data_IF_960237985420
#
_entry.id   IF_960237985420
#
_cell.length_a   1.000
_cell.length_b   1.000
_cell.length_c   1.000
_cell.angle_alpha   90.00
_cell.angle_beta   90.00
_cell.angle_gamma   90.00
#
_symmetry.space_group_name_H-M   'P 1'
#
loop_
_entity.id
_entity.type
_entity.pdbx_description
1 polymer ?
#
# COMPACT_ATOMS: atom_id res chain seq x y z
N UNK A 1 -25.15 -2.24 1.44
CA UNK A 1 -24.44 -3.90 0.84
C UNK A 1 -25.07 -3.46 -1.09
N UNK A 2 -24.32 -4.24 -1.36
CA UNK A 2 -23.92 -4.76 -3.14
C UNK A 2 -25.16 -5.61 -3.38
N UNK A 3 -26.28 -4.78 -4.18
CA UNK A 3 -27.45 -5.72 -4.77
C UNK A 3 -26.29 -7.24 -5.70
N UNK A 4 -27.74 -8.51 -5.81
CA UNK A 4 -26.84 -9.85 -6.17
C UNK A 4 -26.38 -9.26 -7.65
N UNK A 5 -27.51 -8.52 -8.34
CA UNK A 5 -27.30 -8.09 -9.27
C UNK A 5 -26.22 -7.13 -10.11
N UNK A 6 -25.27 -6.31 -8.64
CA UNK A 6 -24.21 -5.84 -8.99
C UNK A 6 -22.99 -6.58 -8.52
N UNK A 7 -23.26 -7.51 -7.94
CA UNK A 7 -21.90 -8.48 -7.91
C UNK A 7 -22.23 -9.17 -8.83
N UNK A 8 -22.83 -9.96 -9.68
CA UNK A 8 -22.86 -10.79 -10.86
C UNK A 8 -22.25 -9.80 -11.66
N UNK A 9 -22.92 -8.81 -12.28
CA UNK A 9 -22.11 -7.43 -12.82
C UNK A 9 -20.94 -7.40 -13.30
N UNK A 10 -20.05 -6.90 -11.40
CA UNK A 10 -18.59 -7.05 -11.61
C UNK A 10 -17.66 -8.30 -11.69
N UNK A 11 -18.48 -9.39 -11.25
CA UNK A 11 -17.94 -11.04 -11.88
C UNK A 11 -17.91 -10.76 -12.81
N UNK A 12 -18.71 -10.44 -14.17
CA UNK A 12 -18.92 -10.55 -15.48
C UNK A 12 -17.40 -9.51 -15.98
N UNK A 13 -17.45 -8.57 -15.51
CA UNK A 13 -16.70 -7.30 -16.02
C UNK A 13 -15.59 -7.51 -15.39
N UNK A 14 -14.87 -8.26 -14.35
CA UNK A 14 -13.99 -8.85 -13.60
C UNK A 14 -13.18 -10.13 -14.71
N UNK A 15 -13.75 -11.01 -14.88
CA UNK A 15 -13.66 -12.05 -16.07
C UNK A 15 -13.28 -11.28 -17.37
N UNK A 16 -14.09 -10.04 -18.01
CA UNK A 16 -13.75 -9.38 -19.12
C UNK A 16 -12.53 -8.61 -18.91
N UNK A 17 -12.18 -8.48 -18.02
CA UNK A 17 -10.98 -7.35 -17.54
C UNK A 17 -9.74 -7.78 -17.59
N UNK A 18 -9.15 -8.20 -18.69
CA UNK A 18 -7.57 -8.48 -18.56
C UNK A 18 -6.46 -7.95 -18.63
N UNK A 19 -6.82 -6.76 -17.80
CA UNK A 19 -5.35 -6.04 -17.27
C UNK A 19 -4.86 -4.88 -18.29
N UNK A 20 -4.14 -4.58 -17.98
CA UNK A 20 -3.53 -3.47 -19.22
C UNK A 20 -3.03 -4.25 -20.17
N UNK A 21 -3.10 -4.01 -21.17
CA UNK A 21 -3.00 -4.43 -22.58
C UNK A 21 -1.44 -4.41 -23.03
N UNK A 22 -1.36 -2.88 -22.98
CA UNK A 22 -0.22 -2.27 -23.42
C UNK A 22 0.98 -2.08 -22.34
N UNK A 23 2.51 -2.53 -23.44
CA UNK A 23 3.67 -2.28 -22.53
C UNK A 23 3.60 -0.92 -21.43
N UNK A 24 3.37 0.22 -21.74
CA UNK A 24 2.84 1.43 -21.69
C UNK A 24 2.14 1.27 -20.40
N UNK A 25 1.17 0.66 -20.11
CA UNK A 25 0.01 0.17 -19.16
C UNK A 25 0.58 -0.62 -18.10
N UNK A 26 1.02 -1.78 -18.54
CA UNK A 26 2.03 -2.49 -17.86
C UNK A 26 3.01 -2.38 -17.03
N UNK A 27 4.07 -1.20 -17.13
CA UNK A 27 4.60 -0.15 -16.76
C UNK A 27 4.48 0.37 -15.69
N UNK A 28 2.97 1.44 -15.98
CA UNK A 28 2.45 1.83 -15.09
C UNK A 28 1.81 1.72 -13.93
N UNK A 29 1.26 0.50 -13.97
CA UNK A 29 0.40 -0.52 -12.90
C UNK A 29 1.37 -1.30 -12.08
N UNK A 30 2.79 -1.68 -12.77
CA UNK A 30 3.84 -2.73 -12.49
C UNK A 30 4.67 -1.17 -11.22
N UNK A 31 4.77 0.39 -11.36
CA UNK A 31 5.23 1.22 -11.37
C UNK A 31 4.40 1.60 -9.50
N UNK A 32 2.76 1.64 -9.74
CA UNK A 32 2.68 1.46 -8.64
C UNK A 32 2.83 0.65 -7.27
N UNK A 33 3.16 -0.81 -7.76
CA UNK A 33 3.16 -1.81 -7.01
C UNK A 33 4.69 -1.29 -6.58
N UNK A 34 5.74 -0.96 -7.31
CA UNK A 34 7.18 -0.72 -6.64
C UNK A 34 7.19 0.50 -6.23
N UNK A 35 6.79 1.60 -6.21
CA UNK A 35 6.75 2.94 -5.44
C UNK A 35 6.48 2.41 -4.23
N UNK A 36 5.47 1.83 -3.53
CA UNK A 36 5.22 1.52 -1.88
C UNK A 36 5.70 0.24 -1.82
N UNK A 37 6.72 -0.45 -2.36
CA UNK A 37 7.88 -2.00 -1.96
C UNK A 37 6.73 -3.25 -1.77
N UNK A 38 5.20 -2.72 -1.81
CA UNK A 38 4.42 -3.77 -2.02
C UNK A 38 3.97 -4.70 -2.53
N UNK A 39 4.84 -4.74 -3.77
CA UNK A 39 5.08 -5.93 -4.43
C UNK A 39 5.76 -7.05 -4.02
N UNK A 40 6.87 -6.79 -3.45
CA UNK A 40 7.95 -7.78 -2.87
C UNK A 40 7.42 -8.72 -1.87
N UNK A 41 7.25 -9.90 -2.59
CA UNK A 41 6.92 -10.57 -1.40
C UNK A 41 7.36 -10.70 0.03
N UNK A 42 6.85 -11.10 0.90
CA UNK A 42 7.15 -10.66 2.41
C UNK A 42 8.03 -11.79 3.19
N UNK A 43 7.94 -13.01 2.22
CA UNK A 43 9.44 -13.99 2.03
C UNK A 43 10.44 -13.79 1.44
N UNK A 44 10.93 -12.57 0.88
CA UNK A 44 11.29 -12.11 -0.08
C UNK A 44 13.12 -12.01 0.55
N UNK A 45 12.92 -11.97 2.07
CA UNK A 45 14.30 -11.74 2.85
C UNK A 45 14.47 -12.22 4.34
N UNK A 46 15.45 -13.04 4.41
CA UNK A 46 15.58 -14.07 5.73
C UNK A 46 15.44 -13.50 6.91
N UNK A 47 15.28 -12.20 6.84
CA UNK A 47 15.16 -11.44 8.12
C UNK A 47 13.35 -11.55 8.49
N UNK A 48 12.67 -11.53 7.29
CA UNK A 48 10.96 -11.31 7.28
C UNK A 48 10.63 -13.11 7.72
N UNK A 49 11.63 -13.57 7.04
CA UNK A 49 11.03 -15.12 6.66
C UNK A 49 10.90 -15.44 8.76
N UNK A 50 12.28 -15.71 9.36
CA UNK A 50 12.23 -14.99 10.74
C UNK A 50 11.28 -14.72 11.81
N UNK A 51 10.90 -13.43 11.33
CA UNK A 51 9.92 -12.71 11.93
C UNK A 51 8.67 -13.55 11.82
N UNK A 52 8.26 -14.19 10.64
CA UNK A 52 7.14 -14.71 10.37
C UNK A 52 6.74 -16.08 10.86
N UNK A 53 8.02 -16.58 11.07
CA UNK A 53 7.92 -18.14 11.81
C UNK A 53 7.59 -18.06 13.43
N UNK A 54 8.32 -16.51 14.14
CA UNK A 54 8.10 -16.10 15.42
C UNK A 54 6.71 -16.24 15.84
N UNK A 55 6.30 -15.44 14.66
CA UNK A 55 5.14 -15.06 15.33
C UNK A 55 3.26 -15.49 14.88
N UNK A 56 3.90 -16.67 13.83
CA UNK A 56 3.33 -18.13 13.43
C UNK A 56 3.34 -19.25 15.26
N UNK A 57 4.85 -19.17 15.70
CA UNK A 57 4.30 -20.08 16.60
C UNK A 57 4.02 -19.33 17.64
N UNK A 58 4.01 -17.99 18.15
CA UNK A 58 3.22 -17.34 19.01
C UNK A 58 1.57 -17.44 18.88
N UNK A 59 0.94 -17.25 18.08
CA UNK A 59 -0.25 -17.95 17.60
C UNK A 59 -0.62 -18.98 16.96
N UNK A 60 0.24 -20.16 16.89
CA UNK A 60 -0.46 -21.13 16.84
C UNK A 60 -0.11 -21.92 18.48
N UNK A 61 0.88 -21.29 19.01
CA UNK A 61 0.87 -22.18 20.30
C UNK A 61 1.95 -23.11 20.56
N UNK A 62 1.60 -24.18 21.37
CA UNK A 62 2.54 -25.32 21.70
C UNK A 62 1.79 -26.36 20.91
N UNK A 63 1.76 -25.94 20.16
CA UNK A 63 1.10 -27.26 18.68
C UNK A 63 1.96 -28.21 17.85
N UNK A 64 1.73 -29.42 17.37
CA UNK A 64 2.40 -29.90 16.40
C UNK A 64 1.65 -30.09 15.11
N UNK A 65 0.44 -30.13 15.66
CA UNK A 65 -0.42 -29.55 14.31
C UNK A 65 -0.10 -28.67 13.32
N UNK A 66 -0.38 -30.09 12.20
CA UNK A 66 0.40 -29.08 10.93
C UNK A 66 -0.38 -28.12 10.01
N UNK A 67 -2.03 -28.45 10.56
CA UNK A 67 -2.92 -27.67 10.06
C UNK A 67 -3.03 -26.21 11.04
N UNK A 68 -3.22 -26.23 12.10
CA UNK A 68 -3.13 -25.38 12.72
C UNK A 68 -1.39 -24.34 12.70
N UNK A 69 -0.49 -25.07 12.48
CA UNK A 69 0.57 -24.26 12.05
C UNK A 69 0.64 -23.40 10.72
N UNK A 70 0.03 -23.76 9.52
CA UNK A 70 -0.59 -23.12 8.74
C UNK A 70 -1.16 -22.27 8.62
N UNK A 71 -2.43 -22.77 9.29
CA UNK A 71 -3.60 -21.68 9.45
C UNK A 71 -2.51 -20.33 10.21
N UNK A 72 -1.77 -20.67 11.20
CA UNK A 72 -1.14 -19.65 12.23
C UNK A 72 -0.04 -18.48 10.51
N UNK A 73 0.48 -19.31 10.31
CA UNK A 73 1.53 -18.75 8.87
C UNK A 73 0.67 -18.15 8.94
N UNK A 74 -0.32 -18.05 8.25
CA UNK A 74 -1.09 -17.54 7.05
C UNK A 74 -1.96 -16.34 7.75
N UNK A 75 -2.22 -16.27 8.88
CA UNK A 75 -2.61 -14.92 10.00
C UNK A 75 -1.17 -14.23 10.16
N UNK A 76 -0.66 -14.73 10.64
CA UNK A 76 1.18 -14.01 10.80
C UNK A 76 1.71 -12.91 9.60
N UNK A 77 1.24 -14.07 8.24
CA UNK A 77 1.84 -13.22 7.07
C UNK A 77 0.96 -11.56 7.00
N UNK A 78 -0.42 -12.37 7.08
CA UNK A 78 -1.76 -11.37 6.83
C UNK A 78 -1.34 -10.01 7.88
N UNK A 79 -0.75 -10.21 8.79
CA UNK A 79 -0.37 -9.34 10.28
C UNK A 79 0.56 -8.44 9.40
N UNK A 80 2.12 -8.88 9.15
CA UNK A 80 2.77 -8.42 8.47
C UNK A 80 2.51 -7.48 7.16
N UNK A 81 1.89 -8.33 6.31
CA UNK A 81 1.34 -7.50 5.25
C UNK A 81 0.48 -5.92 5.90
N UNK A 82 -0.55 -6.23 6.91
CA UNK A 82 -1.35 -5.20 6.92
C UNK A 82 -0.49 -4.32 7.84
N UNK A 83 0.93 -4.59 8.69
CA UNK A 83 1.90 -3.67 9.19
C UNK A 83 2.56 -3.00 8.11
N UNK A 84 3.13 -3.64 6.74
CA UNK A 84 3.73 -2.57 6.02
C UNK A 84 2.79 -1.59 5.68
N UNK A 85 1.33 -1.99 5.11
CA UNK A 85 0.51 -1.17 4.60
C UNK A 85 0.42 -0.02 5.65
N UNK A 86 -0.08 0.05 6.48
CA UNK A 86 -0.07 1.29 7.78
C UNK A 86 1.22 1.89 7.62
N UNK A 87 2.71 0.85 7.61
CA UNK A 87 4.10 1.84 7.55
C UNK A 87 4.03 2.53 6.13
N UNK A 88 3.37 2.33 5.27
CA UNK A 88 3.76 2.77 3.85
C UNK A 88 2.47 3.91 4.14
N UNK A 89 1.20 4.36 4.41
CA UNK A 89 0.40 5.13 4.46
C UNK A 89 1.36 6.11 5.67
N UNK A 90 1.78 5.92 6.38
CA UNK A 90 2.24 6.99 7.92
C UNK A 90 3.23 7.51 6.88
N UNK A 91 4.08 6.69 6.40
CA UNK A 91 5.35 7.52 5.20
C UNK A 91 4.88 8.67 4.42
N UNK A 92 3.58 8.12 3.67
CA UNK A 92 3.03 9.27 2.50
C UNK A 92 2.96 10.11 3.63
N UNK A 93 1.92 10.42 4.80
CA UNK A 93 1.17 11.22 5.07
C UNK A 93 2.50 12.20 5.65
N UNK A 94 3.89 11.79 6.31
CA UNK A 94 4.92 12.51 7.54
C UNK A 94 5.61 12.87 5.98
N UNK A 95 6.20 12.56 4.72
CA UNK A 95 6.38 13.12 3.49
C UNK A 95 5.94 14.51 2.92
N UNK A 96 4.70 14.01 2.73
CA UNK A 96 3.67 15.15 2.52
C UNK A 96 3.66 16.43 3.16
N UNK A 97 3.68 16.05 4.98
CA UNK A 97 3.49 16.84 5.74
C UNK A 97 4.86 17.78 5.97
N UNK A 98 5.76 16.66 5.59
CA UNK A 98 7.44 17.90 5.33
C UNK A 98 7.63 18.33 4.39
N UNK A 99 7.11 18.38 2.87
CA UNK A 99 7.80 18.56 1.61
C UNK A 99 6.47 18.95 0.80
N UNK A 100 5.11 19.17 1.17
CA UNK A 100 4.11 18.95 0.42
C UNK A 100 3.83 18.76 -0.31
N UNK A 101 4.71 17.66 -1.25
CA UNK A 101 4.35 16.97 -2.37
C UNK A 101 5.20 15.52 -2.37
N UNK A 102 4.33 14.43 -2.41
CA UNK A 102 5.44 12.79 -3.01
C UNK A 102 6.59 12.84 -3.55
N UNK A 103 6.27 14.03 -4.63
CA UNK A 103 7.38 13.86 -5.87
C UNK A 103 7.85 15.07 -6.33
N UNK A 104 9.13 15.77 -6.39
CA UNK A 104 9.42 17.07 -6.57
C UNK A 104 8.56 17.26 -7.74
N UNK A 105 8.24 18.62 -8.19
CA UNK A 105 7.85 18.68 -9.86
C UNK A 105 9.07 18.62 -10.52
N UNK A 106 8.67 17.20 -11.44
CA UNK A 106 9.29 17.24 -12.78
C UNK A 106 9.24 18.14 -13.68
N UNK A 107 10.41 18.98 -13.36
CA UNK A 107 10.25 20.17 -14.99
C UNK A 107 10.34 18.80 -16.00
N UNK A 108 9.60 19.34 -17.54
CA UNK A 108 9.60 18.53 -18.29
C UNK A 108 10.72 19.45 -18.86
N UNK A 109 11.43 18.44 -20.48
CA UNK A 109 12.51 18.90 -21.32
C UNK A 109 12.30 20.23 -21.40
N UNK A 110 11.10 20.50 -22.09
CA UNK A 110 10.57 21.50 -22.36
C UNK A 110 10.28 22.84 -21.46
N UNK A 111 10.25 22.75 -20.00
CA UNK A 111 10.50 23.75 -18.69
C UNK A 111 11.97 23.50 -18.36
N UNK A 112 12.82 22.99 -18.81
CA UNK A 112 14.39 22.98 -17.76
C UNK A 112 15.10 23.53 -19.38
N UNK A 113 14.47 23.61 -20.52
CA UNK A 113 14.91 24.50 -21.64
C UNK A 113 14.69 25.93 -21.45
N UNK A 114 13.48 26.23 -21.09
CA UNK A 114 12.84 27.55 -20.60
C UNK A 114 13.76 28.24 -19.80
N UNK A 115 13.96 27.62 -18.64
CA UNK A 115 14.74 27.71 -17.30
C UNK A 115 16.05 28.49 -17.78
N UNK A 116 16.33 27.18 -18.38
CA UNK A 116 18.45 27.61 -18.82
C UNK A 116 18.24 28.91 -19.73
N UNK A 117 17.16 28.58 -21.15
CA UNK A 117 17.12 30.21 -21.38
C UNK A 117 16.85 31.32 -20.69
N UNK A 118 15.74 31.08 -19.85
CA UNK A 118 15.52 32.60 -18.92
C UNK A 118 17.11 32.71 -18.14
N UNK A 119 17.87 32.05 -17.68
CA UNK A 119 18.86 32.16 -17.12
C UNK A 119 20.19 33.04 -18.01
N UNK A 120 20.13 32.41 -19.20
CA UNK A 120 21.54 32.85 -19.88
C UNK A 120 21.25 33.93 -20.98
N UNK A 121 19.46 34.90 -20.50
CA UNK A 121 19.00 35.80 -20.80
C UNK A 121 19.17 36.85 -19.76
N UNK A 122 19.63 36.41 -18.35
CA UNK A 122 19.76 37.36 -16.93
C UNK A 122 17.84 37.90 -16.64
N UNK A 123 16.79 36.71 -17.52
CA UNK A 123 15.62 37.12 -16.69
C UNK A 123 15.29 36.57 -15.54
N UNK A 124 14.98 37.37 -14.92
CA UNK A 124 14.06 36.63 -13.29
C UNK A 124 13.52 35.46 -13.67
N UNK A 125 14.28 34.02 -13.05
CA UNK A 125 13.82 32.72 -12.56
C UNK A 125 12.82 32.68 -11.70
N UNK A 126 11.46 32.86 -12.50
CA UNK A 126 10.48 32.30 -11.11
C UNK A 126 10.73 31.00 -10.42
N UNK A 127 11.16 30.82 -9.45
CA UNK A 127 11.30 29.23 -8.91
C UNK A 127 10.02 28.79 -9.21
N UNK A 128 9.84 27.02 -8.90
CA UNK A 128 8.53 26.45 -8.81
C UNK A 128 8.09 27.13 -7.67
N UNK A 129 6.29 27.22 -7.87
CA UNK A 129 6.54 27.34 -6.33
C UNK A 129 6.95 25.96 -5.28
N UNK A 130 7.02 26.50 -4.05
CA UNK A 130 7.58 25.49 -3.27
C UNK A 130 6.72 25.07 -2.64
N UNK A 131 6.02 23.65 -2.90
CA UNK A 131 5.02 23.07 -2.30
C UNK A 131 5.02 22.67 -0.79
N UNK A 132 5.98 22.83 -0.10
CA UNK A 132 6.07 22.94 1.42
C UNK A 132 5.84 24.35 1.59
N UNK A 133 5.60 25.45 1.18
CA UNK A 133 5.26 27.03 1.62
C UNK A 133 3.65 26.88 1.49
N UNK A 134 2.99 25.86 0.90
CA UNK A 134 1.39 26.15 0.69
C UNK A 134 0.51 25.09 1.45
N UNK A 135 2.11 24.99 2.44
CA UNK A 135 1.08 23.86 3.61
C UNK A 135 1.22 24.59 4.68
N UNK A 136 0.03 24.29 5.28
CA UNK A 136 -0.14 25.10 6.60
C UNK A 136 1.55 25.05 7.88
N UNK A 137 1.22 26.23 8.54
CA UNK A 137 2.36 26.26 9.22
C UNK A 137 2.18 25.25 10.83
N UNK A 138 0.88 25.09 11.06
CA UNK A 138 0.30 24.75 12.70
C UNK A 138 0.12 23.08 12.04
N UNK A 139 -0.11 22.46 13.41
CA UNK A 139 -1.00 21.26 13.58
C UNK A 139 -2.49 21.69 13.94
N UNK A 140 -3.57 21.10 13.55
CA UNK A 140 -3.58 19.72 13.25
C UNK A 140 -3.86 20.03 11.77
N UNK A 141 -3.94 21.52 11.31
CA UNK A 141 -4.00 22.01 9.65
C UNK A 141 -3.24 21.10 8.76
N UNK A 142 -1.35 21.25 9.02
CA UNK A 142 -0.94 20.90 8.13
C UNK A 142 -1.05 19.09 8.14
N UNK A 143 -1.16 18.39 9.05
CA UNK A 143 -1.63 16.96 9.04
C UNK A 143 -3.05 16.30 7.77
N UNK A 144 -3.80 17.52 8.43
CA UNK A 144 -5.34 17.26 7.28
C UNK A 144 -4.79 17.63 5.83
N UNK A 145 -3.90 18.46 5.75
CA UNK A 145 -3.70 19.12 4.17
C UNK A 145 -2.32 18.37 3.31
N UNK A 146 -1.74 17.56 4.32
CA UNK A 146 -1.11 16.58 4.02
C UNK A 146 -1.79 15.09 3.52
N UNK A 147 -3.25 14.18 4.61
CA UNK A 147 -4.00 13.46 4.05
C UNK A 147 -4.60 14.57 2.50
N UNK A 148 -5.01 15.36 2.77
CA UNK A 148 -5.57 15.65 1.31
C UNK A 148 -4.94 15.68 0.11
N UNK A 149 -3.59 15.66 0.20
CA UNK A 149 -3.15 15.52 -0.63
C UNK A 149 -2.43 14.54 -1.23
N UNK A 150 -2.38 13.29 -0.61
CA UNK A 150 -2.02 12.05 -0.80
C UNK A 150 -3.18 10.89 -0.95
N UNK A 151 -3.98 11.70 -0.78
CA UNK A 151 -5.29 10.95 -0.79
C UNK A 151 -5.46 10.09 -2.02
N UNK A 152 -5.36 10.35 -3.17
CA UNK A 152 -5.49 9.05 -4.45
C UNK A 152 -4.52 7.96 -4.03
N UNK A 153 -3.22 8.31 -3.55
CA UNK A 153 -2.49 7.07 -3.43
C UNK A 153 -2.89 6.55 -1.76
N UNK A 154 -3.36 7.11 -1.15
CA UNK A 154 -4.30 6.43 0.37
C UNK A 154 -5.41 5.26 -0.35
N UNK A 155 -6.05 5.76 -1.07
CA UNK A 155 -7.07 5.19 -1.60
C UNK A 155 -6.79 3.86 -2.50
N UNK A 156 -5.33 3.81 -3.08
CA UNK A 156 -5.10 2.71 -3.49
C UNK A 156 -4.00 1.72 -2.43
N UNK A 157 -3.70 1.90 -1.69
CA UNK A 157 -2.89 1.59 -0.65
C UNK A 157 -4.32 0.51 0.01
N UNK A 158 -5.36 1.23 0.38
CA UNK A 158 -7.03 0.71 0.67
C UNK A 158 -6.95 -0.78 0.17
N UNK A 159 -6.34 -0.83 -0.82
CA UNK A 159 -7.26 -2.46 -1.44
C UNK A 159 -5.94 -3.11 -1.13
N UNK A 160 -5.01 -3.15 -0.51
CA UNK A 160 -4.01 -4.22 -0.25
C UNK A 160 -4.14 -4.06 1.24
N UNK A 161 -4.70 -3.27 2.14
CA UNK A 161 -4.95 -3.56 3.86
C UNK A 161 -6.49 -4.13 3.05
N UNK A 162 -7.17 -3.98 2.78
CA UNK A 162 -8.70 -4.68 2.81
C UNK A 162 -8.27 -6.12 2.51
N UNK A 163 -7.32 -6.56 1.73
CA UNK A 163 -6.68 -7.86 0.89
C UNK A 163 -6.38 -8.60 2.25
N UNK A 164 -5.42 -7.83 2.62
CA UNK A 164 -4.80 -8.22 3.97
C UNK A 164 -5.51 -8.48 5.20
N UNK A 165 -6.56 -8.22 5.37
CA UNK A 165 -7.29 -8.20 6.22
C UNK A 165 -8.66 -9.06 6.09
N UNK A 166 -8.72 -9.47 4.77
CA UNK A 166 -9.99 -10.43 4.45
C UNK A 166 -9.10 -11.54 4.55
N UNK A 167 -7.43 -11.70 4.36
CA UNK A 167 -7.00 -12.85 4.31
C UNK A 167 -6.68 -13.44 5.66
N UNK A 168 -6.35 -12.89 6.65
CA UNK A 168 -6.02 -12.65 8.20
C UNK A 168 -7.36 -12.93 8.67
N UNK A 169 -8.85 -12.58 8.42
CA UNK A 169 -9.95 -12.93 8.61
C UNK A 169 -10.23 -14.10 8.41
N UNK A 170 -9.98 -14.94 7.30
CA UNK A 170 -10.52 -16.25 6.94
C UNK A 170 -9.43 -17.29 7.66
N UNK A 171 -8.26 -16.66 7.78
CA UNK A 171 -7.34 -17.29 8.38
C UNK A 171 -8.03 -17.66 10.35
N UNK A 172 -7.98 -16.77 10.26
CA UNK A 172 -8.10 -16.99 12.07
C UNK A 172 -9.65 -17.74 12.08
N UNK A 173 -10.43 -17.37 11.08
CA UNK A 173 -11.95 -18.13 11.12
C UNK A 173 -11.63 -19.91 11.36
N UNK A 174 -10.86 -20.27 10.20
CA UNK A 174 -10.30 -21.69 9.98
C UNK A 174 -9.45 -21.79 11.03
N UNK A 175 -8.90 -21.58 11.89
CA UNK A 175 -7.92 -21.59 13.00
C UNK A 175 -8.95 -21.91 13.89
N UNK A 176 -10.02 -20.94 14.23
CA UNK A 176 -10.90 -21.16 15.85
C UNK A 176 -12.04 -22.29 15.13
N UNK A 177 -12.17 -22.69 14.06
CA UNK A 177 -13.24 -23.64 14.04
C UNK A 177 -12.34 -24.83 13.91
N UNK A 178 -11.33 -24.99 13.45
CA UNK A 178 -10.42 -26.13 14.07
C UNK A 178 -10.05 -26.13 15.08
N UNK A 179 -9.46 -25.57 15.97
CA UNK A 179 -10.05 -25.55 17.74
C UNK A 179 -11.07 -25.88 18.32
N UNK A 180 -12.72 -25.64 17.63
CA UNK A 180 -13.34 -26.30 18.12
C UNK A 180 -13.80 -27.43 17.63
N UNK A 181 -13.37 -27.61 16.79
CA UNK A 181 -13.68 -29.50 16.46
C UNK A 181 -12.63 -30.73 17.33
N UNK A 182 -11.32 -29.49 17.61
CA UNK A 182 -10.79 -30.56 18.79
C UNK A 182 -11.03 -31.04 19.73
N UNK A 183 -11.83 -29.58 20.61
CA UNK A 183 -12.29 -29.50 21.24
C UNK A 183 -13.38 -30.57 22.07
N UNK A 184 -14.23 -30.68 20.72
CA UNK A 184 -15.40 -31.63 20.91
C UNK A 184 -15.33 -33.08 19.97
N UNK A 185 -13.65 -33.41 20.53
CA UNK A 185 -13.63 -35.26 20.54
C UNK A 185 -13.01 -35.70 21.79
#
# INVERSE_FOLDING_TARGET
>A
MASDRQIAANRRNARKSIGPRSGAGRKRASRNAYRHGLTLSINSTAAFAKQLDKLARKIAGNTDDAITLDCALQIAQAELELARVRRAKVGLIERASAFGELDPPRLTVAQMIRLIDAFDRGRPIVPPIDASATMPSQEPDRSAEAVRRVLPELRQLDRYERRAAAQRERAVRNLYDRRKSWNNL
#
